data_IF_253731940392
#
_entry.id   IF_253731940392
#
_cell.length_a   1.000
_cell.length_b   1.000
_cell.length_c   1.000
_cell.angle_alpha   90.00
_cell.angle_beta   90.00
_cell.angle_gamma   90.00
#
_symmetry.space_group_name_H-M   'P 1'
#
loop_
_entity.id
_entity.type
_entity.pdbx_description
1 polymer ?
#
# COMPACT_ATOMS: atom_id res chain seq x y z
N UNK A 1 -1.64 -16.72 -5.17
CA UNK A 1 -0.27 -16.39 -6.38
C UNK A 1 0.81 -17.54 -5.75
N UNK A 2 1.46 -18.04 -6.83
CA UNK A 2 2.44 -19.57 -6.38
C UNK A 2 3.79 -18.85 -6.57
N UNK A 3 4.20 -18.30 -5.22
CA UNK A 3 5.58 -17.46 -4.73
C UNK A 3 6.65 -18.62 -5.51
N UNK A 4 6.75 -19.74 -5.99
CA UNK A 4 7.76 -20.71 -6.51
C UNK A 4 8.08 -20.03 -8.32
N UNK A 5 6.59 -20.06 -8.89
CA UNK A 5 6.22 -19.71 -10.26
C UNK A 5 6.85 -17.44 -10.35
N UNK A 6 6.90 -16.98 -9.05
CA UNK A 6 7.51 -15.92 -9.10
C UNK A 6 8.73 -15.82 -8.77
N UNK A 7 9.14 -16.38 -8.19
CA UNK A 7 10.74 -16.60 -8.19
C UNK A 7 11.34 -16.98 -9.49
N UNK A 8 11.11 -18.19 -9.76
CA UNK A 8 11.53 -18.89 -11.25
C UNK A 8 11.51 -17.93 -12.36
N UNK A 9 10.43 -17.19 -12.15
CA UNK A 9 10.22 -15.90 -13.01
C UNK A 9 11.30 -14.86 -13.07
N UNK A 10 11.44 -14.00 -12.05
CA UNK A 10 12.37 -12.93 -11.73
C UNK A 10 13.79 -13.95 -12.14
N UNK A 11 14.23 -15.74 -11.55
CA UNK A 11 15.39 -15.88 -12.26
C UNK A 11 15.34 -16.05 -13.35
N UNK A 12 14.45 -16.35 -14.09
CA UNK A 12 14.69 -16.19 -15.64
C UNK A 12 15.19 -14.81 -16.18
N UNK A 13 14.64 -13.88 -15.44
CA UNK A 13 14.40 -12.56 -15.67
C UNK A 13 16.30 -11.63 -15.37
N UNK A 14 16.67 -12.60 -14.92
CA UNK A 14 18.54 -12.50 -14.62
C UNK A 14 18.18 -12.17 -13.10
N UNK A 15 17.41 -12.48 -12.03
CA UNK A 15 17.15 -11.29 -10.91
C UNK A 15 17.79 -12.06 -10.04
N UNK A 16 19.12 -11.84 -9.50
CA UNK A 16 19.52 -12.36 -8.45
C UNK A 16 18.71 -12.47 -6.90
N UNK A 17 18.19 -13.34 -6.85
CA UNK A 17 17.24 -13.33 -5.81
C UNK A 17 17.51 -14.72 -5.17
N UNK A 18 17.11 -14.78 -3.25
CA UNK A 18 17.75 -15.15 -2.58
C UNK A 18 16.57 -16.38 -2.14
N UNK A 19 16.29 -17.29 -1.32
CA UNK A 19 15.70 -18.79 -0.84
C UNK A 19 14.46 -18.03 -0.18
N UNK A 20 13.50 -18.96 -0.23
CA UNK A 20 12.54 -18.50 0.86
C UNK A 20 12.43 -18.32 2.47
N UNK A 21 12.04 -17.73 2.89
CA UNK A 21 12.29 -17.93 4.37
C UNK A 21 10.62 -18.15 5.32
N UNK A 22 10.83 -18.95 5.74
CA UNK A 22 9.60 -19.54 6.29
C UNK A 22 9.20 -19.23 7.02
N UNK A 23 8.01 -18.57 7.96
CA UNK A 23 7.32 -17.98 8.49
C UNK A 23 6.38 -18.44 9.71
N UNK A 24 6.49 -18.65 11.10
CA UNK A 24 4.88 -19.05 11.56
C UNK A 24 4.56 -17.78 12.35
N UNK A 25 3.22 -17.67 12.61
CA UNK A 25 2.79 -17.04 13.81
C UNK A 25 1.46 -17.97 14.49
N UNK A 26 1.53 -17.92 15.69
CA UNK A 26 0.39 -19.11 16.35
C UNK A 26 -0.44 -17.68 17.18
N UNK A 27 -1.86 -17.86 17.17
CA UNK A 27 -2.88 -17.02 18.26
C UNK A 27 -2.74 -17.08 19.22
N UNK A 28 -2.47 -17.03 20.56
CA UNK A 28 -2.32 -17.38 21.53
C UNK A 28 -3.94 -17.93 21.93
N UNK A 29 -4.47 -17.02 21.79
CA UNK A 29 -6.27 -17.11 22.60
C UNK A 29 -6.85 -18.73 22.04
N UNK A 30 -6.63 -18.72 20.25
CA UNK A 30 -7.22 -20.22 19.91
C UNK A 30 -6.05 -21.28 19.66
N UNK A 31 -4.98 -21.10 19.84
CA UNK A 31 -3.81 -22.10 19.57
C UNK A 31 -3.88 -22.16 17.88
N UNK A 32 -4.24 -21.58 17.29
CA UNK A 32 -4.46 -22.07 16.06
C UNK A 32 -2.94 -20.67 15.30
N UNK A 33 -2.14 -22.00 14.15
CA UNK A 33 -0.93 -21.53 14.13
C UNK A 33 -1.29 -21.26 12.61
N UNK A 34 -0.71 -20.50 12.12
CA UNK A 34 -0.49 -19.61 10.21
C UNK A 34 0.89 -19.68 9.96
N UNK A 35 0.76 -20.59 8.81
CA UNK A 35 2.35 -20.45 8.18
C UNK A 35 2.33 -19.69 6.83
N UNK A 36 3.52 -19.25 6.10
CA UNK A 36 3.87 -18.24 5.19
C UNK A 36 5.20 -18.45 4.61
N UNK A 37 5.19 -18.29 3.52
CA UNK A 37 6.47 -18.00 2.94
C UNK A 37 6.93 -16.42 2.55
N UNK A 38 7.94 -16.07 2.96
CA UNK A 38 7.99 -14.94 2.57
C UNK A 38 9.56 -14.95 1.16
N UNK A 39 9.33 -14.36 0.07
CA UNK A 39 10.36 -14.02 -0.62
C UNK A 39 11.22 -12.36 -1.34
N UNK A 40 11.79 -11.84 -0.42
CA UNK A 40 12.36 -11.10 -0.22
C UNK A 40 13.29 -10.35 -1.37
N UNK A 41 13.14 -9.29 -1.85
CA UNK A 41 13.00 -8.79 -3.33
C UNK A 41 14.47 -7.77 -2.83
N UNK A 42 15.33 -7.57 -3.86
CA UNK A 42 16.40 -6.81 -3.97
C UNK A 42 16.44 -5.57 -3.79
N UNK A 43 17.02 -4.95 -3.29
CA UNK A 43 16.96 -3.43 -3.18
C UNK A 43 17.31 -2.61 -4.47
N UNK A 44 17.93 -3.44 -5.41
CA UNK A 44 18.52 -2.85 -6.74
C UNK A 44 17.04 -3.23 -7.49
N UNK A 45 16.59 -3.87 -7.11
CA UNK A 45 14.78 -4.48 -8.21
C UNK A 45 14.62 -3.33 -7.67
N UNK A 46 13.66 -3.04 -6.49
CA UNK A 46 12.57 -2.41 -5.59
C UNK A 46 13.23 -0.58 -5.49
N UNK A 47 14.54 -0.46 -6.53
CA UNK A 47 15.04 0.60 -5.93
C UNK A 47 14.93 1.15 -4.92
N UNK A 48 15.48 0.56 -4.08
CA UNK A 48 15.29 1.27 -2.30
C UNK A 48 14.56 0.82 -1.34
N UNK A 49 13.04 0.63 -2.47
CA UNK A 49 11.96 0.34 -1.15
C UNK A 49 11.98 -1.32 -0.37
N UNK A 50 11.83 -1.27 1.22
CA UNK A 50 11.75 -2.93 1.06
C UNK A 50 10.52 -2.95 1.11
N UNK A 51 11.03 -4.71 -0.02
CA UNK A 51 9.22 -4.88 -0.09
C UNK A 51 9.76 -6.60 -0.55
N UNK A 52 9.00 -6.99 -0.07
CA UNK A 52 8.56 -9.35 -0.47
C UNK A 52 7.06 -9.59 -1.08
N UNK A 53 7.64 -10.57 -1.33
CA UNK A 53 6.40 -11.74 -1.81
C UNK A 53 5.93 -12.39 -0.55
N UNK A 54 4.80 -12.30 -0.22
CA UNK A 54 4.22 -13.50 0.99
C UNK A 54 3.07 -14.32 0.26
N UNK A 55 3.29 -15.61 0.30
CA UNK A 55 2.21 -16.74 -0.10
C UNK A 55 1.90 -17.52 1.68
N UNK A 56 0.68 -17.08 2.14
CA UNK A 56 0.55 -17.98 2.79
C UNK A 56 0.36 -19.07 2.96
N UNK A 57 0.11 -20.41 3.54
CA UNK A 57 0.31 -21.76 3.18
C UNK A 57 -1.12 -22.66 4.09
N UNK A 58 -0.60 -22.43 5.33
CA UNK A 58 -1.89 -22.97 6.70
C UNK A 58 -2.28 -22.08 7.42
N UNK A 59 -3.41 -21.86 7.87
CA UNK A 59 -4.49 -20.98 8.56
C UNK A 59 -5.11 -20.24 7.86
N UNK A 60 -5.46 -19.29 8.83
CA UNK A 60 -5.82 -18.03 7.74
C UNK A 60 -5.80 -16.43 9.06
N UNK A 61 -5.89 -15.33 8.55
CA UNK A 61 -5.77 -14.41 9.40
C UNK A 61 -6.91 -14.27 10.27
N UNK A 62 -7.46 -14.12 11.50
CA UNK A 62 -8.84 -14.06 12.01
C UNK A 62 -9.64 -12.83 11.33
N UNK A 63 -10.82 -12.94 11.02
CA UNK A 63 -11.50 -11.66 10.71
C UNK A 63 -11.63 -11.22 12.22
N UNK A 64 -11.76 -9.90 12.35
CA UNK A 64 -12.28 -8.96 13.43
C UNK A 64 -13.27 -9.11 13.56
N UNK A 65 -13.99 -9.76 15.05
CA UNK A 65 -15.87 -9.64 14.48
C UNK A 65 -16.18 -8.75 15.41
N UNK A 66 -15.80 -7.93 15.86
CA UNK A 66 -15.90 -6.49 16.66
C UNK A 66 -16.16 -5.58 15.17
N UNK A 67 -17.43 -5.10 14.76
CA UNK A 67 -17.63 -3.91 13.63
C UNK A 67 -17.87 -2.76 14.48
N UNK A 68 -16.47 -1.95 14.58
CA UNK A 68 -16.95 -0.50 15.29
C UNK A 68 -17.53 0.57 13.69
N UNK A 69 -18.58 1.38 14.43
CA UNK A 69 -19.01 1.84 13.56
C UNK A 69 -18.47 3.27 13.09
N UNK A 70 -17.10 3.26 13.24
CA UNK A 70 -16.11 4.43 12.85
C UNK A 70 -14.87 3.59 12.64
N UNK A 71 -14.90 2.23 12.23
CA UNK A 71 -13.47 1.49 11.69
C UNK A 71 -13.06 1.95 11.01
N UNK A 72 -11.55 1.83 10.36
CA UNK A 72 -11.00 1.67 9.54
C UNK A 72 -11.06 0.01 8.66
N UNK A 73 -11.47 -0.12 7.16
CA UNK A 73 -12.38 -1.19 7.11
C UNK A 73 -11.24 -1.74 5.81
N UNK A 74 -9.83 -1.46 5.37
CA UNK A 74 -9.39 -1.46 4.37
C UNK A 74 -7.90 -0.01 4.15
N UNK A 75 -7.04 -0.87 3.80
CA UNK A 75 -6.35 0.07 2.95
C UNK A 75 -6.68 0.52 1.77
N UNK A 76 -6.64 1.33 1.04
CA UNK A 76 -7.43 2.12 -0.20
C UNK A 76 -6.46 2.26 -1.07
N UNK A 77 -5.31 3.01 -0.44
CA UNK A 77 -4.09 3.20 -1.22
C UNK A 77 -3.11 3.48 -0.65
N UNK A 78 -1.77 2.66 -1.48
CA UNK A 78 -0.04 3.53 -0.77
C UNK A 78 0.07 4.20 -1.56
N UNK A 79 1.01 5.33 -1.29
CA UNK A 79 1.38 6.87 -2.12
C UNK A 79 3.02 5.98 -2.53
N UNK A 80 3.57 6.35 -3.74
CA UNK A 80 4.99 6.27 -3.84
C UNK A 80 5.64 7.40 -4.59
N UNK A 81 6.25 8.05 -3.96
CA UNK A 81 7.19 8.77 -4.67
C UNK A 81 8.21 8.23 -6.09
N UNK A 82 8.35 8.96 -7.23
CA UNK A 82 9.49 8.15 -7.82
C UNK A 82 10.02 9.28 -8.57
N UNK A 83 10.86 9.13 -9.21
CA UNK A 83 11.48 10.32 -10.29
C UNK A 83 11.66 9.44 -11.82
N UNK A 84 11.47 8.42 -11.60
CA UNK A 84 11.42 7.57 -13.03
C UNK A 84 9.95 6.22 -13.05
N UNK A 85 8.83 6.75 -13.69
CA UNK A 85 8.06 6.31 -14.06
C UNK A 85 8.02 5.08 -14.73
N UNK A 86 8.61 4.98 -15.21
CA UNK A 86 8.97 4.56 -17.07
C UNK A 86 9.46 3.08 -15.93
N UNK A 87 10.36 2.89 -15.00
CA UNK A 87 10.63 2.30 -14.12
C UNK A 87 9.55 1.30 -13.29
N UNK A 88 9.19 2.21 -13.03
CA UNK A 88 8.11 2.05 -11.83
C UNK A 88 7.18 1.18 -12.88
N UNK A 89 6.21 1.58 -14.09
CA UNK A 89 5.59 0.67 -14.93
C UNK A 89 6.41 -0.92 -15.24
N UNK A 90 8.00 -0.53 -15.34
CA UNK A 90 8.18 -1.89 -16.00
C UNK A 90 8.34 -2.89 -14.93
N UNK A 91 8.37 -2.29 -13.70
CA UNK A 91 8.73 -3.01 -12.29
C UNK A 91 7.25 -3.92 -11.82
N UNK A 92 6.45 -2.78 -11.70
CA UNK A 92 4.59 -3.06 -11.18
C UNK A 92 3.81 -3.83 -12.11
N UNK A 93 4.08 -3.14 -13.76
CA UNK A 93 3.62 -3.67 -14.42
C UNK A 93 3.55 -4.99 -15.44
N UNK A 94 5.26 -4.94 -16.38
CA UNK A 94 5.55 -6.31 -16.42
C UNK A 94 6.28 -7.27 -15.51
N UNK A 95 7.07 -7.22 -14.80
CA UNK A 95 7.60 -7.84 -13.99
C UNK A 95 6.56 -8.54 -12.68
N UNK A 96 5.89 -7.56 -12.18
CA UNK A 96 4.48 -8.33 -11.30
C UNK A 96 3.50 -8.47 -11.93
N UNK A 97 2.93 -7.62 -12.94
CA UNK A 97 1.61 -7.90 -13.82
C UNK A 97 0.82 -7.57 -13.36
N UNK A 98 0.81 -6.16 -12.12
CA UNK A 98 -0.26 -5.64 -11.58
C UNK A 98 -0.70 -4.28 -12.67
N UNK A 99 -1.62 -4.44 -13.14
CA UNK A 99 -2.91 -3.79 -13.99
C UNK A 99 -2.34 -2.37 -13.68
N UNK A 100 -1.97 -1.47 -14.88
CA UNK A 100 -1.85 -0.11 -14.68
C UNK A 100 -2.96 0.43 -14.86
N UNK A 101 -3.95 0.66 -14.22
CA UNK A 101 -5.36 1.40 -14.57
C UNK A 101 -4.97 2.77 -14.92
N UNK A 102 -4.74 3.76 -14.76
CA UNK A 102 -4.40 4.82 -15.36
C UNK A 102 -3.14 5.42 -15.13
N UNK A 103 -3.19 6.34 -15.98
CA UNK A 103 -1.50 6.90 -16.28
C UNK A 103 -2.01 8.51 -16.87
N UNK A 104 -1.49 9.32 -15.86
CA UNK A 104 -2.05 10.86 -16.41
C UNK A 104 -1.53 11.95 -16.09
N UNK A 105 -1.26 12.97 -16.35
CA UNK A 105 -0.43 14.32 -16.05
C UNK A 105 -1.32 14.97 -15.37
N UNK A 106 -1.74 15.47 -14.45
CA UNK A 106 -1.79 16.54 -13.72
C UNK A 106 -1.09 17.42 -13.24
N UNK A 107 -0.99 18.43 -14.15
CA UNK A 107 -0.10 19.56 -13.85
C UNK A 107 -0.42 20.33 -12.49
N UNK A 108 -1.47 20.46 -11.66
CA UNK A 108 -2.13 20.92 -10.84
C UNK A 108 -1.91 19.87 -8.96
N UNK A 109 -1.33 19.00 -9.53
CA UNK A 109 -1.05 17.89 -8.62
C UNK A 109 0.51 17.54 -8.62
N UNK A 110 1.24 18.20 -9.43
CA UNK A 110 2.72 17.82 -9.86
C UNK A 110 3.63 17.52 -10.75
N UNK A 111 2.79 16.84 -11.35
CA UNK A 111 3.17 15.96 -12.50
C UNK A 111 2.51 14.13 -13.17
N UNK A 112 3.15 14.02 -13.32
CA UNK A 112 2.54 12.24 -13.99
C UNK A 112 2.42 11.45 -12.37
N UNK A 113 1.10 11.21 -12.89
CA UNK A 113 0.29 10.06 -11.87
C UNK A 113 0.22 8.73 -12.17
N UNK A 114 0.61 7.74 -11.91
CA UNK A 114 0.22 6.25 -12.45
C UNK A 114 -0.38 5.58 -11.01
N UNK A 115 -1.52 4.78 -11.53
CA UNK A 115 -2.45 3.87 -10.65
C UNK A 115 -2.60 2.67 -11.09
N UNK A 116 -1.71 1.82 -10.45
CA UNK A 116 -1.89 0.26 -10.38
C UNK A 116 -2.52 -0.45 -9.39
N UNK A 117 -3.66 -0.90 -10.16
CA UNK A 117 -4.79 -1.74 -8.90
C UNK A 117 -4.50 -2.76 -8.64
N UNK A 118 -4.19 -3.61 -7.71
CA UNK A 118 -4.06 -4.66 -6.93
C UNK A 118 -5.02 -4.90 -5.76
N UNK A 119 -6.34 -5.51 -6.47
CA UNK A 119 -7.50 -6.33 -5.96
C UNK A 119 -8.09 -4.77 -5.14
N UNK A 120 -8.38 -5.23 -3.94
CA UNK A 120 -9.07 -3.89 -3.19
C UNK A 120 -8.27 -2.57 -2.78
N UNK A 121 -6.61 -2.37 -3.46
CA UNK A 121 -6.04 -1.37 -3.14
C UNK A 121 -5.47 -0.91 -4.52
N UNK A 122 -4.71 0.34 -4.42
CA UNK A 122 -4.15 1.29 -5.28
C UNK A 122 -2.69 1.31 -4.84
N UNK A 123 -1.85 1.05 -5.68
CA UNK A 123 -0.51 1.93 -5.47
C UNK A 123 -0.47 2.87 -6.63
N UNK A 124 -0.40 3.99 -5.76
CA UNK A 124 -0.64 5.74 -6.68
C UNK A 124 1.01 5.88 -6.26
N UNK A 125 1.09 5.84 -7.82
CA UNK A 125 2.90 6.57 -8.36
C UNK A 125 2.56 8.32 -8.52
N UNK A 126 3.65 9.17 -7.84
CA UNK A 126 3.51 10.26 -8.08
C UNK A 126 4.66 10.70 -8.55
N UNK A 127 4.84 10.87 -9.66
CA UNK A 127 6.32 11.32 -10.45
C UNK A 127 6.74 12.73 -10.53
N UNK A 128 8.18 12.47 -9.78
CA UNK A 128 8.58 13.96 -9.72
C UNK A 128 10.06 14.36 -10.80
N UNK A 129 9.71 15.32 -11.34
CA UNK A 129 11.09 15.35 -12.52
C UNK A 129 11.93 16.12 -11.67
N UNK A 130 13.17 15.21 -11.23
CA UNK A 130 14.49 15.14 -11.10
C UNK A 130 15.17 15.05 -12.22
N UNK A 131 16.52 15.28 -11.85
CA UNK A 131 18.08 14.55 -12.67
C UNK A 131 18.37 13.66 -11.96
N UNK A 132 17.95 13.10 -10.73
CA UNK A 132 19.02 11.83 -9.99
C UNK A 132 18.92 10.98 -10.15
N UNK A 133 19.74 9.85 -9.65
CA UNK A 133 19.45 8.52 -9.38
C UNK A 133 17.94 8.05 -9.74
N UNK A 134 17.23 6.87 -10.56
CA UNK A 134 16.25 6.75 -9.61
C UNK A 134 15.82 6.11 -8.60
N UNK A 135 15.05 6.46 -7.62
CA UNK A 135 14.95 6.61 -6.40
C UNK A 135 13.11 6.85 -5.66
N UNK A 136 12.92 5.18 -5.39
CA UNK A 136 11.20 5.20 -5.05
C UNK A 136 11.56 5.67 -3.72
N UNK A 137 10.54 6.51 -2.90
CA UNK A 137 9.93 6.52 -1.32
C UNK A 137 8.51 6.18 -1.29
N UNK A 138 8.29 5.57 -0.15
CA UNK A 138 6.87 5.64 0.24
C UNK A 138 6.96 6.91 0.87
N UNK A 139 5.15 7.45 0.29
CA UNK A 139 4.97 9.16 0.94
C UNK A 139 4.19 8.54 2.04
N UNK A 140 2.78 7.93 1.78
CA UNK A 140 1.86 7.81 2.62
C UNK A 140 0.83 6.70 2.36
N UNK A 141 -0.03 6.78 3.18
CA UNK A 141 -1.41 6.02 3.40
C UNK A 141 -2.54 6.65 3.37
N UNK A 142 -3.77 5.74 2.63
CA UNK A 142 -4.60 6.26 2.65
C UNK A 142 -5.76 4.99 3.18
N UNK A 143 -6.68 5.79 4.19
CA UNK A 143 -7.48 4.27 5.07
C UNK A 143 -8.98 4.51 4.83
N UNK A 144 -9.68 3.57 4.41
CA UNK A 144 -11.11 3.32 4.26
C UNK A 144 -11.90 3.65 5.23
N UNK A 145 -12.56 4.31 5.68
CA UNK A 145 -13.26 4.05 6.92
C UNK A 145 -14.94 3.92 7.00
N UNK A 146 -15.67 3.55 7.55
CA UNK A 146 -17.39 3.74 7.38
C UNK A 146 -18.28 4.73 7.42
N UNK A 147 -17.46 5.21 8.52
CA UNK A 147 -18.02 6.86 8.75
C UNK A 147 -17.20 7.52 9.47
N UNK A 148 -16.76 8.42 8.29
CA UNK A 148 -15.73 9.79 8.50
C UNK A 148 -15.75 10.63 9.42
N UNK A 149 -17.28 11.07 9.73
CA UNK A 149 -17.43 11.53 11.04
C UNK A 149 -17.33 11.20 12.01
N UNK A 150 -17.58 10.12 12.32
CA UNK A 150 -17.92 9.25 13.38
C UNK A 150 -16.48 9.18 14.23
N UNK A 151 -15.52 8.84 12.98
CA UNK A 151 -14.16 8.60 12.74
C UNK A 151 -13.51 10.09 13.34
N UNK A 152 -14.06 11.17 12.92
CA UNK A 152 -12.92 12.19 13.37
C UNK A 152 -13.59 12.76 14.38
N UNK A 153 -14.85 12.66 15.27
CA UNK A 153 -15.04 12.97 15.92
C UNK A 153 -14.54 11.92 17.29
N UNK A 154 -14.48 10.41 17.27
CA UNK A 154 -13.22 9.55 18.09
C UNK A 154 -12.01 10.22 17.82
N UNK A 155 -11.07 10.35 17.00
CA UNK A 155 -9.90 11.11 16.85
C UNK A 155 -10.04 11.91 17.78
N UNK A 156 -10.42 12.89 17.49
CA UNK A 156 -10.42 14.09 18.48
C UNK A 156 -10.34 13.96 19.67
N UNK A 157 -11.47 13.28 20.18
CA UNK A 157 -12.07 13.44 21.74
C UNK A 157 -10.64 12.02 22.11
N UNK A 158 -10.25 11.24 21.44
CA UNK A 158 -8.81 10.57 21.67
C UNK A 158 -7.44 11.96 22.24
N UNK A 159 -7.87 13.32 21.04
CA UNK A 159 -6.35 13.75 21.23
C UNK A 159 -5.69 14.35 19.99
N UNK A 160 -6.42 13.48 19.21
CA UNK A 160 -4.92 13.47 18.11
C UNK A 160 -5.69 14.62 17.35
N UNK A 161 -4.73 15.11 16.28
CA UNK A 161 -4.88 16.04 15.61
C UNK A 161 -5.22 15.69 14.20
N UNK A 162 -6.63 16.02 13.66
CA UNK A 162 -6.97 15.57 12.59
C UNK A 162 -7.40 17.13 11.71
N UNK A 163 -7.39 17.15 10.49
CA UNK A 163 -8.27 18.34 9.45
C UNK A 163 -9.58 17.69 9.59
N UNK A 164 -10.15 19.18 9.22
CA UNK A 164 -11.66 19.14 9.15
C UNK A 164 -12.28 17.66 7.72
N UNK A 165 -13.25 17.19 7.87
CA UNK A 165 -13.87 16.58 6.60
C UNK A 165 -13.69 17.43 5.95
N UNK A 166 -13.71 16.64 4.89
CA UNK A 166 -13.87 17.28 3.48
C UNK A 166 -14.14 16.77 2.42
N UNK A 167 -14.53 17.52 1.22
CA UNK A 167 -15.04 16.39 -0.06
C UNK A 167 -13.51 16.17 -0.83
N UNK A 168 -13.56 15.05 -1.09
CA UNK A 168 -12.06 14.25 -1.43
C UNK A 168 -11.70 14.70 -2.96
N UNK A 169 -10.64 14.45 -3.46
CA UNK A 169 -10.02 15.11 -5.00
C UNK A 169 -11.05 14.25 -6.21
N UNK A 170 -11.30 12.38 -5.71
CA UNK A 170 -11.70 11.29 -6.02
C UNK A 170 -13.52 12.24 -5.49
N UNK A 171 -14.43 12.20 -6.99
CA UNK A 171 -15.62 12.50 -6.71
C UNK A 171 -16.51 11.15 -5.58
N UNK A 172 -17.44 11.87 -5.02
CA UNK A 172 -18.14 10.84 -4.03
C UNK A 172 -17.09 10.27 -2.96
N UNK A 173 -16.40 11.12 -2.55
CA UNK A 173 -15.65 10.13 -1.13
C UNK A 173 -15.40 11.80 -0.22
N UNK A 174 -15.51 11.59 0.87
CA UNK A 174 -15.01 12.64 2.25
C UNK A 174 -13.66 11.95 2.31
N UNK A 175 -12.74 13.09 2.52
CA UNK A 175 -11.43 12.92 3.38
C UNK A 175 -11.02 13.60 4.83
N UNK A 176 -10.05 13.03 5.39
CA UNK A 176 -9.71 13.80 6.77
C UNK A 176 -8.15 13.37 6.64
N UNK A 177 -7.47 14.26 7.05
CA UNK A 177 -6.15 13.88 7.33
C UNK A 177 -5.54 13.70 9.03
N UNK A 178 -5.07 12.62 8.85
CA UNK A 178 -4.28 12.43 10.78
C UNK A 178 -2.62 12.86 10.40
N UNK A 179 -3.28 13.75 11.66
CA UNK A 179 -1.51 14.67 11.36
C UNK A 179 -0.39 14.45 12.71
N UNK A 180 -1.31 13.67 13.96
CA UNK A 180 -0.16 13.05 14.78
C UNK A 180 -0.45 11.72 15.23
N UNK A 181 0.36 10.94 15.96
CA UNK A 181 0.61 9.53 16.38
C UNK A 181 0.46 8.67 14.93
N UNK A 182 0.78 9.05 14.29
CA UNK A 182 1.29 8.54 12.80
C UNK A 182 2.90 7.75 12.15
N UNK A 183 3.92 8.04 13.43
CA UNK A 183 5.38 7.71 13.25
C UNK A 183 5.17 8.86 12.01
N UNK A 184 5.10 9.82 11.93
CA UNK A 184 5.71 10.76 10.39
C UNK A 184 5.67 10.33 9.42
N UNK A 185 4.29 9.14 9.20
CA UNK A 185 3.57 8.64 7.64
C UNK A 185 2.45 9.68 7.43
N UNK A 186 2.53 10.74 6.58
CA UNK A 186 0.96 11.10 5.90
C UNK A 186 -0.01 10.04 5.62
N UNK A 187 -1.14 9.99 6.55
CA UNK A 187 -2.22 9.82 6.86
C UNK A 187 -3.32 10.28 6.30
N UNK A 188 -3.76 9.32 5.68
CA UNK A 188 -5.57 10.04 4.79
C UNK A 188 -6.59 9.44 5.21
N UNK A 189 -7.71 9.80 5.65
CA UNK A 189 -8.92 9.04 5.99
C UNK A 189 -9.63 8.71 4.78
N UNK A 190 -10.28 8.69 4.29
CA UNK A 190 -11.38 8.15 2.98
C UNK A 190 -12.52 7.57 3.06
N UNK A 191 -13.63 7.88 3.03
CA UNK A 191 -14.90 7.63 3.27
C UNK A 191 -15.55 7.07 1.38
N UNK A 192 -15.99 6.91 0.62
CA UNK A 192 -16.30 6.25 -0.31
C UNK A 192 -18.21 6.71 -0.25
N UNK A 193 -19.29 7.62 -1.05
CA UNK A 193 -20.33 8.11 -0.86
C UNK A 193 -20.97 7.06 -1.39
#
# INVERSE_FOLDING_TARGET
SDIEAARNKLVAEGIDIGNFIEGEGKDEDSGEIRTWKNLFLPFSLTRGLFTFLIQHEDGCIPSHKDKFDAAVTRLDHVVINTNDPEGIISLYGDTFGIRLALDQTVEQWGGRMLFFRLNHTTLEVIAKKNDEQPEDSLWGLAWVVTDIKKTYDRLISEGLEVTDVKEGRKPNTLVATVKSNTCNIPTLLIQHL
#
